data_IF_092952365826
#
_entry.id   IF_092952365826
#
_cell.length_a   1.000
_cell.length_b   1.000
_cell.length_c   1.000
_cell.angle_alpha   90.00
_cell.angle_beta   90.00
_cell.angle_gamma   90.00
#
_symmetry.space_group_name_H-M   'P 1'
#
loop_
_entity.id
_entity.type
_entity.pdbx_description
1 polymer ?
#
# COMPACT_ATOMS: atom_id res chain seq x y z
N UNK A 1 14.17 -4.48 -18.25
CA UNK A 1 12.33 -3.99 -18.58
C UNK A 1 12.92 -2.72 -19.45
N UNK A 2 13.07 -1.64 -18.34
CA UNK A 2 13.70 -0.49 -19.41
C UNK A 2 13.75 -0.54 -21.06
N UNK A 3 14.82 -1.03 -21.25
CA UNK A 3 15.45 -1.34 -22.60
C UNK A 3 14.35 -2.15 -23.74
N UNK A 4 13.23 -3.04 -23.48
CA UNK A 4 11.88 -3.10 -23.75
C UNK A 4 10.99 -2.35 -23.79
N UNK A 5 10.98 -1.55 -23.12
CA UNK A 5 10.54 0.28 -23.27
C UNK A 5 10.97 1.10 -24.49
N UNK A 6 12.01 0.63 -24.88
CA UNK A 6 12.76 1.51 -25.55
C UNK A 6 13.79 2.64 -25.18
N UNK A 7 13.88 2.58 -23.78
CA UNK A 7 15.34 3.19 -23.59
C UNK A 7 16.51 3.17 -23.73
N UNK A 8 17.39 3.39 -24.20
CA UNK A 8 18.73 3.78 -24.67
C UNK A 8 19.54 3.87 -23.34
N UNK A 9 20.53 3.15 -23.26
CA UNK A 9 21.88 2.70 -22.01
C UNK A 9 22.77 4.01 -23.12
N UNK A 10 23.27 4.99 -22.37
CA UNK A 10 23.93 5.91 -22.69
C UNK A 10 25.37 5.90 -22.61
N UNK A 11 25.46 5.46 -21.47
CA UNK A 11 27.13 5.07 -20.31
C UNK A 11 26.76 4.04 -18.92
N UNK A 12 27.96 3.43 -18.56
CA UNK A 12 27.73 2.44 -18.09
C UNK A 12 28.94 2.87 -17.35
N UNK A 13 29.22 3.08 -15.63
CA UNK A 13 30.14 3.45 -15.15
C UNK A 13 30.82 2.09 -13.71
N UNK A 14 29.87 1.12 -13.65
CA UNK A 14 30.08 -0.27 -13.28
C UNK A 14 29.12 -1.36 -12.85
N UNK A 15 29.30 -2.51 -13.24
CA UNK A 15 28.79 -4.07 -13.52
C UNK A 15 29.14 -4.70 -12.46
N UNK A 16 28.35 -5.50 -11.19
CA UNK A 16 28.66 -6.20 -10.40
C UNK A 16 27.94 -7.35 -11.24
N UNK A 17 28.27 -8.42 -11.41
CA UNK A 17 28.16 -9.68 -11.81
C UNK A 17 27.76 -10.88 -10.84
N UNK A 18 27.11 -11.93 -10.74
CA UNK A 18 26.82 -12.91 -10.17
C UNK A 18 26.62 -14.05 -11.18
N UNK A 19 27.56 -15.18 -10.88
CA UNK A 19 27.61 -16.00 -11.61
C UNK A 19 26.62 -17.88 -11.07
N UNK A 20 26.06 -17.00 -10.04
CA UNK A 20 25.88 -18.02 -9.25
C UNK A 20 24.69 -17.42 -8.42
N UNK A 21 23.14 -17.58 -8.98
CA UNK A 21 21.84 -17.30 -8.40
C UNK A 21 21.23 -18.00 -8.18
N UNK A 22 20.73 -18.37 -6.93
CA UNK A 22 19.44 -18.92 -6.21
C UNK A 22 18.48 -18.54 -6.85
N UNK A 23 17.25 -19.25 -7.05
CA UNK A 23 16.35 -19.03 -7.20
C UNK A 23 15.06 -19.70 -6.44
N UNK A 24 13.93 -19.46 -6.12
CA UNK A 24 12.87 -20.57 -5.63
C UNK A 24 12.11 -20.40 -7.03
N UNK A 25 11.67 -21.74 -6.78
CA UNK A 25 10.59 -22.36 -8.02
C UNK A 25 9.27 -22.46 -7.47
N UNK A 26 8.27 -21.88 -8.01
CA UNK A 26 7.16 -21.89 -7.46
C UNK A 26 6.23 -23.43 -7.75
N UNK A 27 7.11 -24.33 -8.91
CA UNK A 27 6.26 -25.66 -9.26
C UNK A 27 6.66 -27.15 -8.58
N UNK A 28 7.51 -26.71 -7.76
CA UNK A 28 8.41 -27.72 -7.19
C UNK A 28 8.81 -27.26 -5.52
N UNK A 29 8.23 -25.86 -5.55
CA UNK A 29 8.39 -25.33 -4.27
C UNK A 29 9.89 -25.74 -3.53
N UNK A 30 10.56 -25.81 -4.48
CA UNK A 30 12.00 -25.98 -3.62
C UNK A 30 12.65 -24.78 -4.43
N UNK A 31 13.77 -24.81 -2.47
CA UNK A 31 15.20 -23.69 -3.27
C UNK A 31 15.09 -22.73 -2.70
N UNK A 32 15.68 -21.39 -3.21
CA UNK A 32 15.45 -19.95 -2.05
C UNK A 32 16.14 -20.02 -0.83
N UNK A 33 17.71 -19.51 -0.93
CA UNK A 33 18.09 -19.66 0.60
C UNK A 33 17.62 -18.65 1.84
N UNK A 34 16.05 -18.22 1.26
CA UNK A 34 15.33 -17.44 2.43
C UNK A 34 14.09 -18.39 2.32
N UNK A 35 13.73 -19.37 1.82
CA UNK A 35 12.32 -19.68 1.70
C UNK A 35 11.66 -20.33 2.89
N UNK A 36 12.76 -21.37 3.86
CA UNK A 36 12.41 -21.68 5.09
C UNK A 36 12.14 -20.23 6.40
N UNK A 37 12.75 -19.81 5.96
CA UNK A 37 12.16 -18.58 7.06
C UNK A 37 11.30 -17.90 6.73
N UNK A 38 10.92 -17.48 5.59
CA UNK A 38 9.16 -16.90 4.52
C UNK A 38 8.27 -17.42 5.37
N UNK A 39 8.89 -18.81 4.81
CA UNK A 39 7.46 -19.99 5.11
C UNK A 39 6.99 -20.70 6.55
N UNK A 40 8.26 -20.38 7.87
CA UNK A 40 7.73 -20.42 9.08
C UNK A 40 6.92 -18.77 9.47
N UNK A 41 7.58 -17.78 9.16
CA UNK A 41 6.94 -16.52 9.61
C UNK A 41 5.83 -16.59 8.85
N UNK A 42 5.48 -16.67 7.62
CA UNK A 42 4.31 -16.45 7.11
C UNK A 42 3.10 -17.38 7.57
N UNK A 43 3.88 -18.68 8.05
CA UNK A 43 3.04 -19.68 8.69
C UNK A 43 2.13 -18.84 9.97
N UNK A 44 3.43 -18.72 10.92
CA UNK A 44 2.93 -17.81 12.03
C UNK A 44 1.82 -16.87 12.10
N UNK A 45 2.00 -16.21 11.27
CA UNK A 45 1.30 -15.09 10.60
C UNK A 45 -0.38 -15.45 10.35
N UNK A 46 -0.20 -16.39 9.68
CA UNK A 46 -1.28 -17.30 9.40
C UNK A 46 -2.10 -17.67 10.04
N UNK A 47 -1.61 -18.19 11.18
CA UNK A 47 -2.35 -18.97 12.15
C UNK A 47 -2.46 -17.92 13.33
N UNK A 48 -1.81 -17.31 13.62
CA UNK A 48 -1.94 -15.93 14.82
C UNK A 48 -3.15 -14.70 13.51
N UNK A 49 -3.53 -15.20 12.76
CA UNK A 49 -4.56 -14.72 12.11
C UNK A 49 -5.79 -15.01 12.93
N UNK A 50 -5.90 -16.11 13.05
CA UNK A 50 -7.49 -16.85 13.13
C UNK A 50 -8.03 -17.19 11.93
N UNK A 51 -9.44 -17.73 12.20
CA UNK A 51 -9.98 -18.44 11.20
C UNK A 51 -10.68 -17.13 10.62
N UNK A 52 -10.72 -17.21 8.73
CA UNK A 52 -11.81 -16.54 8.21
C UNK A 52 -13.16 -16.82 8.43
N UNK A 53 -13.80 -15.71 8.18
CA UNK A 53 -15.13 -15.67 8.43
C UNK A 53 -16.20 -16.64 7.85
N UNK A 54 -15.83 -17.01 6.63
CA UNK A 54 -16.41 -18.00 6.07
C UNK A 54 -16.21 -19.17 6.73
N UNK A 55 -15.07 -19.95 7.74
CA UNK A 55 -14.79 -21.20 7.59
C UNK A 55 -15.43 -21.37 9.42
N UNK A 56 -16.85 -21.93 8.86
CA UNK A 56 -17.96 -22.02 10.39
C UNK A 56 -17.88 -23.51 10.19
N UNK A 57 -17.99 -24.65 9.37
CA UNK A 57 -18.11 -25.99 9.25
C UNK A 57 -16.82 -26.36 9.28
N UNK A 58 -16.34 -27.72 9.64
CA UNK A 58 -15.41 -28.54 9.29
C UNK A 58 -14.95 -28.49 8.11
N UNK A 59 -15.52 -28.64 7.12
CA UNK A 59 -15.30 -28.81 5.67
C UNK A 59 -14.37 -27.36 4.85
N UNK A 60 -14.76 -26.31 5.81
CA UNK A 60 -14.75 -24.88 5.38
C UNK A 60 -13.36 -24.67 5.67
N UNK A 61 -12.90 -25.26 7.06
CA UNK A 61 -11.52 -25.35 7.53
C UNK A 61 -10.66 -25.85 6.73
N UNK A 62 -10.86 -27.49 6.81
CA UNK A 62 -10.35 -28.34 5.68
C UNK A 62 -9.83 -27.18 4.86
N UNK A 63 -11.19 -27.30 4.21
CA UNK A 63 -10.71 -26.24 2.55
C UNK A 63 -9.52 -25.12 2.75
N UNK A 64 -10.20 -24.55 3.69
CA UNK A 64 -8.97 -23.49 3.90
C UNK A 64 -7.36 -23.82 4.12
N UNK A 65 -6.95 -24.89 4.99
CA UNK A 65 -5.53 -25.36 4.99
C UNK A 65 -5.53 -25.67 3.73
N UNK A 66 -6.40 -26.80 2.57
CA UNK A 66 -5.89 -27.13 1.96
C UNK A 66 -5.25 -26.10 0.64
N UNK A 67 -6.44 -25.02 0.31
CA UNK A 67 -6.15 -23.91 -0.38
C UNK A 67 -4.67 -22.93 -0.11
N UNK A 68 -4.76 -23.05 0.83
CA UNK A 68 -3.19 -22.25 1.36
C UNK A 68 -2.06 -23.25 1.23
N UNK A 69 -2.10 -24.58 1.03
CA UNK A 69 -1.03 -25.70 0.94
C UNK A 69 -1.35 -25.37 -0.52
N UNK A 70 -2.19 -25.52 -1.44
CA UNK A 70 -2.12 -25.18 -2.69
C UNK A 70 -0.91 -23.87 -3.36
N UNK A 71 -1.39 -23.30 -2.71
CA UNK A 71 -1.15 -21.56 -2.85
C UNK A 71 0.28 -21.28 -2.78
N UNK A 72 0.27 -21.58 -1.54
CA UNK A 72 1.30 -20.78 -0.50
C UNK A 72 2.80 -22.10 -0.94
N UNK A 73 2.14 -23.25 -1.15
CA UNK A 73 3.22 -24.43 -0.17
C UNK A 73 3.66 -24.52 0.92
N UNK A 74 2.72 -23.64 2.06
CA UNK A 74 2.92 -24.15 3.52
C UNK A 74 1.45 -24.66 4.37
N UNK A 75 1.61 -25.92 4.68
CA UNK A 75 0.84 -26.66 5.73
C UNK A 75 0.35 -25.80 6.92
N UNK A 76 -0.74 -24.94 7.42
CA UNK A 76 -1.09 -24.67 8.65
C UNK A 76 -1.60 -25.79 9.34
N UNK A 77 -1.12 -25.50 10.54
CA UNK A 77 -1.34 -26.28 11.72
C UNK A 77 -3.02 -26.11 12.36
N UNK A 78 -4.28 -26.90 11.85
CA UNK A 78 -5.23 -27.05 12.38
C UNK A 78 -5.67 -26.35 13.56
N UNK A 79 -4.59 -27.29 14.53
CA UNK A 79 -4.72 -26.62 16.15
C UNK A 79 -4.07 -25.32 16.65
N UNK A 80 -3.49 -24.55 15.98
CA UNK A 80 -2.88 -23.51 16.17
C UNK A 80 -3.43 -22.36 15.46
N UNK A 81 -4.61 -22.70 14.75
CA UNK A 81 -5.34 -21.31 14.07
C UNK A 81 -6.42 -20.67 15.17
N UNK A 82 -5.71 -19.64 15.47
CA UNK A 82 -6.20 -18.98 16.81
C UNK A 82 -5.93 -17.17 16.74
N UNK A 83 -7.01 -16.60 16.65
CA UNK A 83 -6.49 -15.33 17.01
C UNK A 83 -5.87 -14.56 17.92
N UNK A 84 -4.29 -14.30 17.60
CA UNK A 84 -3.31 -13.93 17.90
C UNK A 84 -2.88 -12.69 18.00
N UNK A 85 -3.10 -11.34 18.63
CA UNK A 85 -2.70 -9.86 17.74
C UNK A 85 -1.07 -9.88 17.84
N UNK A 86 -0.82 -10.58 19.22
CA UNK A 86 0.73 -10.30 19.64
C UNK A 86 1.52 -11.17 18.66
N UNK A 87 1.26 -12.37 18.47
CA UNK A 87 2.25 -13.18 17.76
C UNK A 87 1.79 -13.27 16.21
N UNK A 88 0.78 -12.19 15.71
CA UNK A 88 0.86 -11.70 14.67
C UNK A 88 1.33 -10.46 14.23
N UNK A 89 1.60 -9.73 14.92
CA UNK A 89 2.57 -8.75 15.33
C UNK A 89 3.72 -8.83 14.89
N UNK A 90 4.29 -9.57 15.97
CA UNK A 90 5.64 -10.24 16.05
C UNK A 90 5.98 -10.87 14.51
N UNK A 91 5.65 -11.81 14.13
CA UNK A 91 5.17 -12.76 12.89
C UNK A 91 5.77 -11.83 11.72
N UNK A 92 4.52 -10.96 11.32
CA UNK A 92 4.50 -9.46 10.84
C UNK A 92 5.95 -8.36 10.69
N UNK A 93 6.31 -8.38 11.87
CA UNK A 93 7.83 -7.87 12.66
C UNK A 93 8.93 -8.28 12.04
N UNK A 94 9.12 -9.35 11.77
CA UNK A 94 9.93 -10.61 11.01
C UNK A 94 10.12 -10.13 9.95
N UNK A 95 8.70 -10.77 9.10
CA UNK A 95 9.24 -10.83 8.04
C UNK A 95 9.24 -8.93 6.92
N UNK A 96 8.96 -7.97 7.85
CA UNK A 96 8.98 -6.97 7.45
C UNK A 96 10.71 -5.97 7.78
N UNK A 97 11.30 -6.68 8.96
CA UNK A 97 12.33 -6.66 9.17
C UNK A 97 13.37 -7.11 8.84
N UNK A 98 13.40 -8.27 7.97
CA UNK A 98 14.38 -8.84 7.48
C UNK A 98 15.25 -8.52 6.39
N UNK A 99 14.13 -8.01 5.30
CA UNK A 99 15.15 -7.21 4.25
C UNK A 99 15.77 -6.05 4.81
N UNK A 100 15.04 -5.53 5.43
CA UNK A 100 15.38 -4.11 5.61
C UNK A 100 17.16 -4.07 6.53
N UNK A 101 17.02 -5.54 7.55
CA UNK A 101 18.14 -5.28 8.04
C UNK A 101 19.75 -5.20 7.03
N UNK A 102 19.53 -6.11 6.05
CA UNK A 102 20.31 -6.23 4.97
C UNK A 102 20.95 -4.59 4.14
N UNK A 103 20.01 -3.77 4.16
CA UNK A 103 20.13 -2.38 3.66
C UNK A 103 20.47 -1.44 4.79
N UNK A 104 20.80 -1.65 6.14
CA UNK A 104 20.79 -0.52 7.60
C UNK A 104 22.32 -0.24 7.19
N UNK A 105 22.06 1.15 7.49
CA UNK A 105 23.41 1.88 7.40
C UNK A 105 24.19 1.59 8.51
N UNK A 106 25.72 1.04 8.72
CA UNK A 106 26.17 0.66 9.45
C UNK A 106 26.82 1.91 10.32
N UNK A 107 26.72 3.38 9.96
CA UNK A 107 27.01 4.41 10.92
C UNK A 107 26.12 4.92 11.06
N UNK A 108 25.02 4.71 12.56
CA UNK A 108 24.17 5.89 12.34
C UNK A 108 24.67 6.87 13.34
N UNK A 109 24.23 7.95 13.72
CA UNK A 109 24.79 8.64 14.93
C UNK A 109 24.03 8.24 16.52
N UNK A 110 24.98 8.58 17.05
CA UNK A 110 24.92 7.60 18.60
C UNK A 110 25.25 8.91 19.48
N UNK A 111 23.95 8.65 20.75
CA UNK A 111 24.07 9.51 22.06
C UNK A 111 24.80 8.71 23.05
N UNK A 112 25.58 9.63 23.50
CA UNK A 112 26.02 9.94 25.01
C UNK A 112 25.43 10.86 25.80
N UNK A 113 25.43 10.39 27.19
CA UNK A 113 25.51 11.25 28.06
C UNK A 113 26.63 11.27 28.75
N UNK A 114 27.36 12.73 28.97
CA UNK A 114 28.63 12.40 29.77
C UNK A 114 28.49 13.46 31.09
N UNK A 115 28.96 13.08 31.76
CA UNK A 115 29.18 13.67 33.20
C UNK A 115 30.44 13.69 33.45
N UNK A 116 31.64 13.21 32.82
CA UNK A 116 33.21 13.43 33.05
C UNK A 116 33.45 14.08 31.87
N UNK A 117 33.98 15.02 32.45
CA UNK A 117 34.84 16.22 31.51
C UNK A 117 36.09 15.22 30.53
N UNK A 118 36.53 14.25 31.13
CA UNK A 118 37.75 13.21 30.31
C UNK A 118 37.36 12.81 29.35
N UNK A 119 36.00 11.96 29.89
CA UNK A 119 35.45 11.39 28.18
C UNK A 119 34.81 12.38 26.88
N UNK A 120 34.61 13.78 27.69
CA UNK A 120 34.06 15.01 26.60
C UNK A 120 35.21 14.84 25.82
N UNK A 121 36.18 15.47 26.34
CA UNK A 121 37.47 16.08 25.78
C UNK A 121 38.23 14.92 24.81
N UNK A 122 38.15 13.17 25.33
CA UNK A 122 38.30 12.37 24.48
C UNK A 122 37.85 12.53 23.41
N UNK A 123 36.35 12.19 23.62
CA UNK A 123 35.60 12.20 22.34
C UNK A 123 35.98 13.36 21.44
N UNK A 124 36.01 14.46 21.80
CA UNK A 124 36.36 15.55 20.94
C UNK A 124 37.59 15.52 19.89
N UNK A 125 38.29 15.03 20.60
CA UNK A 125 39.96 14.73 19.82
C UNK A 125 40.27 13.56 19.69
N UNK A 126 39.20 12.17 19.90
CA UNK A 126 39.30 11.30 19.08
C UNK A 126 39.77 11.14 18.07
N UNK A 127 40.52 10.69 17.12
CA UNK A 127 40.95 10.20 15.88
C UNK A 127 39.93 9.91 15.07
N UNK A 128 38.90 8.36 15.83
CA UNK A 128 37.89 7.43 15.50
C UNK A 128 36.48 7.96 14.85
N UNK A 129 36.36 8.60 16.14
CA UNK A 129 34.81 9.66 16.32
C UNK A 129 34.84 10.99 15.55
N UNK A 130 33.92 11.45 15.16
CA UNK A 130 33.32 12.61 14.70
C UNK A 130 31.93 13.08 15.50
N UNK A 131 32.28 13.80 16.69
CA UNK A 131 31.26 14.92 17.23
C UNK A 131 30.35 15.46 16.15
N UNK A 132 29.25 15.61 16.52
CA UNK A 132 28.30 16.32 15.06
C UNK A 132 27.49 16.95 15.86
N UNK A 133 27.13 16.82 17.39
CA UNK A 133 26.35 18.25 18.08
C UNK A 133 26.31 17.97 19.56
N UNK A 134 26.12 18.51 20.77
CA UNK A 134 26.82 18.91 21.70
C UNK A 134 25.48 20.07 22.44
N UNK A 135 24.78 19.11 23.66
CA UNK A 135 23.75 19.84 23.96
C UNK A 135 23.86 19.39 25.15
N UNK A 136 24.03 20.75 26.12
CA UNK A 136 24.23 20.87 27.80
C UNK A 136 22.89 20.42 28.69
N UNK A 137 22.71 19.54 28.68
CA UNK A 137 21.31 19.10 29.71
C UNK A 137 21.14 19.64 31.23
N UNK A 138 22.03 19.75 31.77
CA UNK A 138 22.65 20.43 33.11
C UNK A 138 23.85 20.34 33.31
N UNK A 139 24.47 21.56 34.25
CA UNK A 139 25.57 21.97 34.66
C UNK A 139 26.25 20.70 34.88
N UNK A 140 25.89 19.81 34.82
CA UNK A 140 27.10 18.36 35.42
C UNK A 140 26.40 17.45 34.11
N UNK A 141 25.94 17.52 33.05
CA UNK A 141 25.82 16.62 32.28
C UNK A 141 25.67 17.07 30.32
N UNK A 142 26.34 16.28 29.91
CA UNK A 142 26.32 16.94 28.34
C UNK A 142 25.72 15.34 27.69
N UNK A 143 25.18 15.74 26.71
CA UNK A 143 24.23 15.14 25.85
C UNK A 143 25.08 15.21 24.33
N UNK A 144 26.08 14.23 23.82
CA UNK A 144 26.66 14.17 23.49
C UNK A 144 26.59 13.49 21.89
N UNK A 145 25.98 14.42 20.70
CA UNK A 145 26.31 13.17 19.12
C UNK A 145 27.18 12.71 18.82
N UNK A 146 27.52 11.39 18.27
CA UNK A 146 29.06 11.49 17.37
C UNK A 146 28.37 10.46 16.79
N UNK A 147 29.53 10.01 15.58
CA UNK A 147 29.59 9.02 14.97
C UNK A 147 30.68 8.30 14.56
N UNK A 148 31.04 7.34 13.51
CA UNK A 148 32.39 7.14 13.44
C UNK A 148 32.98 7.56 12.26
N UNK A 149 34.43 8.20 12.07
CA UNK A 149 34.90 8.35 10.68
C UNK A 149 34.92 7.58 9.52
N UNK A 150 34.12 7.53 8.51
CA UNK A 150 34.58 6.54 7.74
C UNK A 150 35.33 5.20 7.44
N UNK A 151 36.48 5.97 7.39
CA UNK A 151 37.71 5.09 7.14
C UNK A 151 37.82 3.60 8.82
N UNK A 152 37.21 3.80 10.03
CA UNK A 152 37.12 3.51 11.00
C UNK A 152 35.54 2.54 11.00
N UNK A 153 35.01 2.44 10.28
CA UNK A 153 33.63 1.91 9.71
C UNK A 153 34.05 0.15 9.62
N UNK A 154 33.82 -0.48 10.54
CA UNK A 154 33.86 -2.43 10.43
C UNK A 154 32.82 -2.38 9.46
N UNK A 155 33.10 -3.60 8.56
CA UNK A 155 31.71 -4.03 7.70
C UNK A 155 31.00 -5.21 8.59
N UNK A 156 29.64 -4.63 8.51
CA UNK A 156 28.89 -5.35 9.33
C UNK A 156 28.77 -6.81 8.59
N UNK A 157 29.27 -7.79 8.84
CA UNK A 157 28.65 -9.52 8.36
C UNK A 157 27.51 -9.38 8.31
N UNK A 158 26.42 -8.80 8.57
CA UNK A 158 25.02 -8.95 8.41
C UNK A 158 24.31 -8.08 7.97
N UNK A 159 24.78 -6.88 6.91
CA UNK A 159 24.55 -6.37 5.83
C UNK A 159 24.60 -6.65 4.67
N UNK A 160 23.97 -6.71 3.66
CA UNK A 160 24.52 -6.88 2.09
C UNK A 160 23.28 -5.96 1.07
N UNK A 161 23.86 -5.10 0.70
CA UNK A 161 23.28 -4.04 0.25
C UNK A 161 23.03 -4.20 -1.24
N UNK A 162 23.55 -5.54 -1.83
CA UNK A 162 23.11 -5.97 -3.26
C UNK A 162 21.60 -6.88 -3.09
N UNK A 163 21.72 -7.53 -1.95
CA UNK A 163 20.49 -8.17 -1.62
C UNK A 163 19.30 -6.99 -1.62
N UNK A 164 19.25 -5.92 -0.87
CA UNK A 164 18.43 -5.20 -0.33
C UNK A 164 17.81 -4.19 -1.29
N UNK A 165 19.29 -4.20 -2.32
CA UNK A 165 18.61 -3.68 -4.05
C UNK A 165 18.05 -4.30 -4.76
N UNK A 166 18.31 -5.68 -4.72
CA UNK A 166 17.56 -6.50 -5.68
C UNK A 166 16.21 -6.99 -5.09
N UNK A 167 16.20 -6.90 -3.53
CA UNK A 167 14.70 -7.16 -3.13
C UNK A 167 13.49 -5.78 -3.76
N UNK A 168 14.05 -4.81 -3.37
CA UNK A 168 13.44 -3.43 -3.63
C UNK A 168 13.34 -3.19 -5.16
N UNK A 169 13.98 -3.60 -5.65
CA UNK A 169 14.40 -3.91 -7.60
C UNK A 169 12.71 -4.64 -8.11
N UNK A 170 12.69 -5.88 -7.19
CA UNK A 170 11.87 -7.05 -7.46
C UNK A 170 10.21 -6.33 -7.23
N UNK A 171 10.48 -5.90 -6.01
CA UNK A 171 9.15 -5.19 -5.49
C UNK A 171 8.75 -4.34 -6.41
N UNK A 172 9.58 -3.51 -7.10
CA UNK A 172 9.22 -2.36 -7.85
C UNK A 172 8.55 -2.86 -9.35
N UNK A 173 9.44 -3.73 -9.79
CA UNK A 173 8.95 -4.73 -10.89
C UNK A 173 7.57 -5.38 -10.85
N UNK A 174 7.66 -5.47 -9.89
CA UNK A 174 6.10 -6.57 -9.32
C UNK A 174 5.03 -5.58 -9.55
N UNK A 175 5.44 -4.68 -8.78
CA UNK A 175 3.71 -2.83 -8.98
C UNK A 175 4.09 -2.36 -10.06
N UNK A 176 5.39 -2.48 -10.64
CA UNK A 176 5.13 -1.71 -12.37
C UNK A 176 3.98 -2.79 -13.27
N UNK A 177 4.65 -3.77 -12.90
CA UNK A 177 3.15 -5.29 -13.73
C UNK A 177 1.83 -4.91 -13.24
N UNK A 178 1.32 -4.25 -12.23
CA UNK A 178 0.16 -4.10 -12.01
C UNK A 178 0.05 -2.13 -12.77
N UNK A 179 0.74 -1.67 -12.42
CA UNK A 179 0.56 -0.26 -13.30
C UNK A 179 0.16 -0.23 -14.80
N UNK A 180 1.14 -1.24 -15.27
CA UNK A 180 0.83 -1.45 -16.84
C UNK A 180 -0.49 -2.32 -16.87
N UNK A 181 -1.68 -2.66 -15.84
CA UNK A 181 -2.63 -3.22 -16.34
C UNK A 181 -4.11 -2.39 -15.88
N UNK A 182 -3.33 -1.27 -15.18
CA UNK A 182 -3.95 -0.29 -14.59
C UNK A 182 -4.35 0.81 -15.05
N UNK A 183 -2.90 1.28 -16.32
CA UNK A 183 -2.91 2.67 -17.07
C UNK A 183 -3.10 3.75 -16.59
N UNK A 184 -3.78 4.66 -17.39
CA UNK A 184 -4.39 5.97 -16.86
C UNK A 184 -4.92 6.00 -16.00
N UNK A 185 -5.67 4.92 -15.10
CA UNK A 185 -6.23 4.79 -14.27
C UNK A 185 -5.65 5.08 -12.73
N UNK A 186 -4.51 4.89 -13.03
CA UNK A 186 -3.51 5.09 -11.72
C UNK A 186 -3.44 6.43 -11.25
N UNK A 187 -3.70 6.80 -9.84
CA UNK A 187 -3.94 8.15 -8.95
C UNK A 187 -2.74 8.22 -7.95
N UNK A 188 -2.35 7.14 -7.66
CA UNK A 188 -1.49 6.73 -6.46
C UNK A 188 -0.61 5.79 -6.40
N UNK A 189 0.78 5.61 -6.46
CA UNK A 189 1.53 4.72 -6.46
C UNK A 189 2.30 5.11 -4.71
N UNK A 190 2.26 4.09 -4.03
CA UNK A 190 3.47 4.08 -3.07
C UNK A 190 3.72 2.63 -2.49
N UNK A 191 5.09 2.40 -2.12
CA UNK A 191 5.80 0.79 -1.94
C UNK A 191 5.39 -0.60 -2.31
N UNK A 192 4.03 -0.29 -1.81
CA UNK A 192 3.14 -1.91 -2.06
C UNK A 192 1.99 -1.04 -2.57
N UNK A 193 1.57 -0.49 -2.58
CA UNK A 193 -0.12 0.03 -3.07
C UNK A 193 -0.41 0.74 -3.89
N UNK A 194 -1.43 0.69 -4.58
CA UNK A 194 -1.91 1.23 -5.59
C UNK A 194 -2.97 2.08 -5.88
N UNK A 195 -3.29 3.02 -5.36
CA UNK A 195 -4.84 4.19 -5.69
C UNK A 195 -5.09 4.14 -7.23
N UNK A 196 -6.40 3.74 -7.62
CA UNK A 196 -6.66 3.70 -9.50
C UNK A 196 -7.99 3.61 -9.71
N UNK A 197 -9.11 4.78 -10.36
CA UNK A 197 -10.03 4.54 -10.29
C UNK A 197 -10.46 3.39 -11.32
N UNK A 198 -12.03 3.22 -10.61
CA UNK A 198 -12.29 1.80 -11.48
C UNK A 198 -13.68 2.41 -12.34
N UNK A 199 -13.95 3.58 -12.62
CA UNK A 199 -14.59 3.77 -13.77
C UNK A 199 -14.58 5.29 -13.98
N UNK A 200 -14.98 5.81 -14.76
CA UNK A 200 -15.09 7.09 -15.75
C UNK A 200 -16.60 7.76 -15.96
N UNK A 201 -17.35 8.25 -14.06
CA UNK A 201 -18.74 8.96 -14.14
C UNK A 201 -18.20 10.37 -14.60
N UNK A 202 -17.03 10.64 -15.12
CA UNK A 202 -16.76 12.11 -14.99
C UNK A 202 -15.95 12.67 -13.96
N UNK A 203 -15.47 14.05 -14.14
CA UNK A 203 -14.77 13.91 -12.61
C UNK A 203 -15.81 14.60 -11.61
N UNK A 204 -15.44 14.30 -10.72
CA UNK A 204 -16.05 14.07 -9.25
C UNK A 204 -17.35 13.05 -8.82
N UNK A 205 -17.58 12.04 -10.07
CA UNK A 205 -18.16 11.02 -9.98
C UNK A 205 -17.71 9.59 -9.67
N UNK A 206 -18.02 9.06 -8.24
CA UNK A 206 -17.66 8.22 -7.90
C UNK A 206 -17.58 7.24 -6.79
N UNK A 207 -17.88 6.05 -6.84
CA UNK A 207 -18.17 5.21 -5.08
C UNK A 207 -17.31 4.15 -5.24
N UNK A 208 -17.27 3.82 -3.90
CA UNK A 208 -16.07 3.05 -3.33
C UNK A 208 -16.52 2.10 -1.89
N UNK A 209 -16.54 1.14 -1.64
CA UNK A 209 -15.98 0.45 -0.41
C UNK A 209 -14.91 0.25 0.40
N UNK A 210 -14.47 0.62 1.33
CA UNK A 210 -12.95 -0.29 2.11
C UNK A 210 -13.50 -1.05 3.37
N UNK A 211 -12.98 -1.70 3.32
CA UNK A 211 -12.90 -2.91 3.75
C UNK A 211 -12.03 -2.61 4.99
N UNK A 212 -12.39 -2.43 6.34
CA UNK A 212 -11.19 -1.77 7.75
C UNK A 212 -11.02 -2.61 7.69
N UNK A 213 -9.97 -4.01 8.26
CA UNK A 213 -9.34 -4.91 8.99
C UNK A 213 -9.48 -4.78 10.46
N UNK A 214 -9.43 -3.62 10.84
CA UNK A 214 -9.39 -3.24 12.55
C UNK A 214 -10.75 -3.05 12.91
N UNK A 215 -11.80 -2.64 12.24
CA UNK A 215 -13.38 -2.24 12.31
C UNK A 215 -14.11 -2.88 11.96
N UNK A 216 -15.22 -3.73 12.57
CA UNK A 216 -16.42 -4.54 12.01
C UNK A 216 -16.86 -3.63 10.79
N UNK A 217 -17.35 -2.44 10.20
CA UNK A 217 -17.39 -1.95 9.40
C UNK A 217 -16.97 -1.40 7.87
N UNK A 218 -17.33 -1.78 6.83
CA UNK A 218 -17.55 -1.40 5.59
C UNK A 218 -17.82 0.52 5.54
N UNK A 219 -16.86 1.21 5.49
CA UNK A 219 -16.65 2.61 5.10
C UNK A 219 -17.03 2.35 3.56
N UNK A 220 -17.91 2.85 3.27
CA UNK A 220 -19.06 3.72 1.89
C UNK A 220 -18.39 4.80 1.51
N UNK A 221 -17.94 5.46 0.61
CA UNK A 221 -17.77 6.60 0.15
C UNK A 221 -18.71 6.88 -1.24
N UNK A 222 -19.26 7.95 -1.73
CA UNK A 222 -20.31 7.79 -2.98
C UNK A 222 -20.35 9.40 -2.97
N UNK A 223 -19.89 9.95 -3.86
CA UNK A 223 -19.40 11.00 -4.66
C UNK A 223 -20.50 11.30 -6.53
N UNK A 224 -21.16 12.77 -5.98
CA UNK A 224 -21.97 12.62 -7.31
C UNK A 224 -21.81 14.34 -7.49
N UNK A 225 -21.32 14.59 -8.92
CA UNK A 225 -21.26 16.18 -9.33
C UNK A 225 -22.59 16.74 -9.38
N UNK A 226 -22.59 17.68 -8.91
CA UNK A 226 -24.33 18.08 -9.19
C UNK A 226 -25.40 18.16 -8.40
N UNK A 227 -25.38 16.76 -7.59
CA UNK A 227 -26.45 16.21 -6.72
C UNK A 227 -26.13 16.22 -5.56
N UNK A 228 -26.63 17.37 -4.44
CA UNK A 228 -26.43 16.97 -2.82
C UNK A 228 -26.59 15.93 -2.35
N UNK A 229 -25.75 14.46 -2.11
CA UNK A 229 -25.77 13.96 -0.91
C UNK A 229 -26.45 13.82 -0.06
N UNK A 230 -27.57 15.08 0.31
CA UNK A 230 -28.64 14.66 1.37
C UNK A 230 -29.14 13.70 1.79
N UNK A 231 -29.63 13.08 3.21
CA UNK A 231 -30.25 11.91 3.21
C UNK A 231 -30.98 11.39 2.67
N UNK A 232 -31.83 12.09 1.87
CA UNK A 232 -33.17 11.31 1.24
C UNK A 232 -32.48 11.16 -0.59
N UNK A 233 -31.81 12.05 -0.83
CA UNK A 233 -30.93 11.74 -2.35
C UNK A 233 -29.67 10.49 -1.91
N UNK A 234 -28.90 10.20 -0.73
CA UNK A 234 -28.06 9.28 -0.53
C UNK A 234 -28.70 7.70 -0.50
N UNK A 235 -30.15 8.11 0.56
CA UNK A 235 -31.07 6.61 -0.23
C UNK A 235 -30.99 5.87 -1.79
N UNK A 236 -31.11 7.26 -2.85
CA UNK A 236 -31.59 6.84 -4.26
C UNK A 236 -30.24 6.53 -5.10
N UNK A 237 -29.14 7.54 -4.33
CA UNK A 237 -28.03 7.33 -4.91
C UNK A 237 -26.56 7.05 -4.11
N UNK A 238 -26.69 6.06 -4.03
CA UNK A 238 -25.89 5.01 -3.60
C UNK A 238 -24.31 4.02 -3.99
N UNK A 239 -23.70 3.43 -3.33
CA UNK A 239 -22.59 2.40 -3.99
C UNK A 239 -23.43 1.32 -4.74
N UNK A 240 -24.35 0.94 -4.52
CA UNK A 240 -24.89 -0.11 -5.04
C UNK A 240 -25.52 0.27 -6.52
N UNK A 241 -26.87 1.68 -6.19
CA UNK A 241 -26.86 2.14 -7.62
C UNK A 241 -26.10 2.98 -8.34
N UNK A 242 -24.53 3.17 -7.98
CA UNK A 242 -23.96 3.82 -9.12
C UNK A 242 -23.31 2.31 -9.73
N UNK A 243 -22.75 1.45 -9.17
CA UNK A 243 -22.30 0.34 -9.35
C UNK A 243 -23.55 -0.52 -10.41
N UNK A 244 -25.06 -0.33 -10.01
CA UNK A 244 -25.51 -1.19 -11.21
C UNK A 244 -25.80 -0.26 -12.33
N UNK A 245 -25.61 1.35 -12.26
CA UNK A 245 -25.69 1.75 -13.35
C UNK A 245 -24.35 1.94 -14.41
N UNK A 246 -22.98 1.82 -13.74
CA UNK A 246 -21.85 1.65 -14.34
C UNK A 246 -21.83 0.25 -14.83
N UNK A 247 -21.99 -1.00 -14.28
CA UNK A 247 -22.42 -2.37 -14.43
C UNK A 247 -23.30 -2.78 -15.63
N UNK A 248 -24.23 -1.72 -15.67
CA UNK A 248 -25.73 -2.20 -16.54
C UNK A 248 -24.83 -1.74 -18.21
N UNK A 249 -25.47 -2.52 -19.34
CA UNK A 249 -25.06 -1.92 -20.67
C UNK A 249 -26.56 -1.55 -21.42
N UNK A 250 -27.59 -1.08 -20.32
CA UNK A 250 -28.96 -0.37 -20.56
C UNK A 250 -28.57 1.62 -20.67
N UNK A 251 -27.99 1.97 -22.11
CA UNK A 251 -28.48 3.05 -21.86
C UNK A 251 -29.45 3.80 -21.15
N UNK A 252 -30.66 3.37 -20.94
CA UNK A 252 -31.73 3.87 -20.51
C UNK A 252 -32.07 3.73 -18.74
N UNK A 253 -31.03 3.70 -18.00
CA UNK A 253 -30.73 3.64 -16.51
C UNK A 253 -30.85 4.76 -16.04
N UNK A 254 -31.77 6.00 -15.58
CA UNK A 254 -31.92 6.68 -15.44
C UNK A 254 -32.05 7.13 -14.01
N UNK A 255 -31.78 7.64 -12.82
CA UNK A 255 -32.16 7.85 -11.49
C UNK A 255 -32.41 9.37 -11.50
N UNK A 256 -33.78 9.20 -11.38
CA UNK A 256 -34.00 10.82 -10.96
C UNK A 256 -34.17 10.62 -9.31
N UNK A 257 -33.44 12.29 -8.93
CA UNK A 257 -33.69 12.85 -7.54
C UNK A 257 -34.74 13.58 -7.89
N UNK A 258 -35.34 14.05 -6.59
CA UNK A 258 -36.55 15.24 -6.27
C UNK A 258 -36.24 15.36 -4.68
N UNK A 259 -35.81 17.18 -4.81
CA UNK A 259 -35.75 17.56 -3.59
C UNK A 259 -36.82 18.84 -3.55
N UNK A 260 -38.21 18.21 -3.19
CA UNK A 260 -39.46 19.02 -2.98
C UNK A 260 -39.40 19.93 -2.00
N UNK A 261 -38.09 20.62 -1.51
CA UNK A 261 -37.91 21.64 -0.71
C UNK A 261 -36.83 22.22 -0.95
N UNK A 262 -36.20 22.34 -1.89
CA UNK A 262 -34.86 23.27 -1.96
C UNK A 262 -34.86 24.74 -1.65
N UNK A 263 -34.26 25.19 -0.46
CA UNK A 263 -33.54 26.64 -0.42
C UNK A 263 -32.60 27.07 -1.22
N UNK A 264 -33.21 27.83 -2.19
CA UNK A 264 -32.51 28.88 -2.83
C UNK A 264 -32.46 30.31 -2.58
N UNK A 265 -31.61 31.11 -2.49
CA UNK A 265 -31.28 32.40 -2.39
C UNK A 265 -31.38 33.03 -4.08
N UNK A 266 -32.55 33.91 -4.11
CA UNK A 266 -32.97 35.02 -4.88
C UNK A 266 -31.90 36.18 -4.78
N UNK A 267 -30.90 36.11 -5.79
CA UNK A 267 -29.76 36.87 -5.44
C UNK A 267 -30.58 38.59 -6.24
N UNK A 268 -31.41 38.29 -6.63
CA UNK A 268 -31.83 39.46 -7.77
C UNK A 268 -32.58 40.44 -6.47
N UNK A 269 -33.50 39.75 -5.50
CA UNK A 269 -34.25 40.04 -5.22
C UNK A 269 -34.26 40.07 -3.61
N UNK A 270 -32.63 39.68 -3.16
CA UNK A 270 -32.18 39.27 -2.47
C UNK A 270 -33.25 38.77 -1.17
N UNK A 271 -33.77 37.50 -1.62
CA UNK A 271 -35.30 36.57 -0.68
C UNK A 271 -34.40 35.20 -0.58
N UNK A 272 -34.74 34.36 0.22
CA UNK A 272 -34.86 33.07 0.39
C UNK A 272 -35.89 32.34 -0.37
N UNK A 273 -36.30 31.58 -1.00
CA UNK A 273 -37.54 30.88 -1.97
C UNK A 273 -36.69 29.50 -1.63
N UNK A 274 -37.82 28.33 -1.30
CA UNK A 274 -38.35 27.08 -1.41
C UNK A 274 -39.04 26.85 -2.91
N UNK A 275 -37.78 26.20 -3.64
CA UNK A 275 -38.32 25.21 -4.67
C UNK A 275 -38.40 24.20 -4.97
N UNK A 276 -39.54 23.50 -5.17
CA UNK A 276 -38.99 22.21 -6.04
C UNK A 276 -38.08 21.94 -6.91
N UNK A 277 -36.86 20.82 -6.75
CA UNK A 277 -34.99 20.41 -7.64
C UNK A 277 -35.42 19.11 -8.24
N UNK A 278 -35.47 18.70 -9.33
CA UNK A 278 -36.09 17.86 -9.82
C UNK A 278 -34.43 17.57 -10.75
N UNK A 279 -33.23 16.26 -10.01
CA UNK A 279 -32.40 16.08 -11.29
C UNK A 279 -32.44 14.19 -11.73
N UNK A 280 -31.71 14.04 -12.73
CA UNK A 280 -31.70 13.33 -13.76
C UNK A 280 -30.38 12.92 -13.48
N UNK A 281 -29.72 12.29 -13.02
CA UNK A 281 -28.83 11.17 -13.12
C UNK A 281 -28.53 10.00 -13.42
N UNK A 282 -27.76 9.90 -14.64
CA UNK A 282 -27.31 8.94 -15.69
C UNK A 282 -25.84 9.19 -16.41
N UNK A 283 -25.26 8.09 -16.96
CA UNK A 283 -23.56 7.67 -17.21
C UNK A 283 -24.09 8.23 -18.24
N UNK A 284 -23.42 9.61 -18.51
CA UNK A 284 -23.31 10.34 -19.92
C UNK A 284 -22.25 9.91 -20.58
N UNK A 285 -21.71 9.57 -21.62
CA UNK A 285 -21.03 9.20 -22.85
C UNK A 285 -20.96 10.01 -24.05
N UNK A 286 -21.02 11.42 -23.73
CA UNK A 286 -21.36 12.47 -25.02
C UNK A 286 -19.96 12.72 -25.74
N UNK A 287 -18.92 12.38 -25.06
CA UNK A 287 -17.77 12.70 -25.30
C UNK A 287 -17.00 11.55 -26.05
N UNK A 288 -16.99 9.96 -25.41
CA UNK A 288 -16.61 8.94 -25.76
C UNK A 288 -17.51 7.88 -26.08
N UNK A 289 -16.74 7.29 -27.19
CA UNK A 289 -17.56 5.69 -27.41
C UNK A 289 -16.66 4.87 -26.79
N UNK A 290 -17.88 3.60 -26.52
CA UNK A 290 -17.48 2.77 -25.56
C UNK A 290 -16.77 1.20 -26.80
N UNK A 291 -15.93 1.22 -26.67
CA UNK A 291 -15.35 -0.31 -27.38
C UNK A 291 -15.16 -1.33 -26.51
N UNK A 292 -14.84 -2.61 -26.72
CA UNK A 292 -15.05 -4.00 -26.23
C UNK A 292 -13.93 -4.02 -25.29
N UNK A 293 -14.68 -4.63 -24.00
CA UNK A 293 -14.22 -5.09 -22.93
C UNK A 293 -13.97 -3.13 -22.07
N UNK A 294 -15.51 -2.51 -22.06
CA UNK A 294 -15.17 -1.15 -21.38
C UNK A 294 -14.22 -0.17 -21.36
N UNK A 295 -13.81 -0.44 -22.63
CA UNK A 295 -12.71 0.73 -22.62
C UNK A 295 -13.70 1.99 -23.46
N UNK A 296 -13.09 2.98 -23.22
CA UNK A 296 -13.68 4.41 -24.16
C UNK A 296 -12.74 5.02 -24.63
N UNK A 297 -13.14 5.77 -25.86
CA UNK A 297 -12.66 6.47 -26.83
C UNK A 297 -12.62 7.39 -27.37
N UNK A 298 -12.44 8.36 -27.64
CA UNK A 298 -13.17 9.85 -27.57
C UNK A 298 -13.68 9.42 -29.16
N UNK A 299 -14.46 10.87 -29.37
CA UNK A 299 -15.25 10.91 -30.50
C UNK A 299 -14.46 11.21 -31.96
N UNK A 300 -14.52 9.77 -32.53
CA UNK A 300 -13.95 10.40 -33.97
C UNK A 300 -12.21 9.41 -34.11
N UNK A 301 -11.90 8.56 -33.10
CA UNK A 301 -11.18 7.87 -33.29
C UNK A 301 -11.42 6.43 -33.98
#
# INVERSE_FOLDING_TARGET
>A
MALQKGYVVNTIYEVWHFDKVEQYDPQSKSGGIFTEYINTFLKMKQEASGWPSWCITEKHKQKYIQCYFEKEGIKLDYTKIEKNPGLRSLAKLMLNSFWGKFGQRPNLPQVDYVSDPSIYFDALTSDQQIVTGINFVTDEMVEMRWKHKEEFLESSGKTNVVLAAYTTAQARLKLFSYLEKLGPRVMYVDTDSVVFTVKEGGPKNYAYKLENPDSTGIQTVCKVRGITLNYKNALSINFDTVRNLVTSVSEDNVITVVDEHKICRDQKHARIITNTERKDYKVVFDKRVIVDSFNTKPFGY
#
